data_IF_251620866411
#
_entry.id   IF_251620866411
#
_cell.length_a   1.000
_cell.length_b   1.000
_cell.length_c   1.000
_cell.angle_alpha   90.00
_cell.angle_beta   90.00
_cell.angle_gamma   90.00
#
_symmetry.space_group_name_H-M   'P 1'
#
loop_
_entity.id
_entity.type
_entity.pdbx_description
1 polymer ?
#
# COMPACT_ATOMS: atom_id res chain seq x y z
N UNK A 1 -10.26 -17.21 -29.92
CA UNK A 1 -9.75 -15.08 -29.67
C UNK A 1 -10.98 -14.82 -28.59
N UNK A 2 -10.60 -14.93 -27.78
CA UNK A 2 -11.57 -14.13 -26.73
C UNK A 2 -10.81 -12.58 -26.91
N UNK A 3 -11.83 -11.89 -26.91
CA UNK A 3 -11.20 -10.40 -27.40
C UNK A 3 -11.54 -9.92 -25.93
N UNK A 4 -11.29 -9.45 -25.13
CA UNK A 4 -11.41 -8.94 -23.96
C UNK A 4 -11.52 -7.01 -24.29
N UNK A 5 -12.88 -7.10 -24.14
CA UNK A 5 -13.77 -5.79 -24.34
C UNK A 5 -13.41 -4.98 -22.94
N UNK A 6 -12.64 -4.16 -23.04
CA UNK A 6 -12.95 -3.25 -22.16
C UNK A 6 -13.78 -2.21 -22.37
N UNK A 7 -14.27 -1.80 -21.70
CA UNK A 7 -15.40 -1.00 -21.90
C UNK A 7 -14.70 0.33 -22.02
N UNK A 8 -14.62 1.52 -22.64
CA UNK A 8 -14.22 2.40 -23.08
C UNK A 8 -14.83 3.22 -22.22
N UNK A 9 -15.96 3.28 -21.43
CA UNK A 9 -16.49 3.94 -20.92
C UNK A 9 -16.13 5.61 -20.17
N UNK A 10 -14.85 4.15 -19.40
CA UNK A 10 -14.24 5.52 -18.24
C UNK A 10 -13.18 6.77 -18.92
N UNK A 11 -13.79 7.68 -18.90
CA UNK A 11 -13.08 8.77 -18.95
C UNK A 11 -13.14 9.28 -17.55
N UNK A 12 -12.10 9.48 -17.69
CA UNK A 12 -11.74 10.06 -16.08
C UNK A 12 -12.61 11.50 -15.34
N UNK A 13 -13.71 11.68 -16.56
CA UNK A 13 -14.55 13.30 -16.19
C UNK A 13 -16.09 12.64 -15.60
N UNK A 14 -16.23 11.37 -15.64
CA UNK A 14 -17.58 10.78 -15.57
C UNK A 14 -17.92 9.59 -14.55
N UNK A 15 -15.94 9.95 -13.54
CA UNK A 15 -16.19 9.23 -12.03
C UNK A 15 -16.90 9.73 -11.11
N UNK A 16 -16.86 10.44 -11.10
CA UNK A 16 -17.92 11.55 -9.70
C UNK A 16 -19.31 10.96 -10.12
N UNK A 17 -20.23 10.81 -11.11
CA UNK A 17 -21.11 10.56 -10.96
C UNK A 17 -21.58 9.52 -10.73
N UNK A 18 -20.63 8.36 -10.27
CA UNK A 18 -20.70 7.01 -9.80
C UNK A 18 -20.58 6.80 -8.45
N UNK A 19 -19.45 7.71 -7.98
CA UNK A 19 -19.13 7.81 -6.64
C UNK A 19 -19.33 8.64 -5.89
N UNK A 20 -20.12 8.12 -4.58
CA UNK A 20 -21.09 9.34 -3.31
C UNK A 20 -19.98 9.45 -2.43
N UNK A 21 -19.21 10.17 -2.07
CA UNK A 21 -18.60 10.28 -0.68
C UNK A 21 -17.62 9.96 -0.94
N UNK A 22 -16.55 10.30 -1.97
CA UNK A 22 -15.43 9.40 -2.28
C UNK A 22 -14.32 10.74 -2.41
N UNK A 23 -14.65 11.81 -3.17
CA UNK A 23 -13.94 13.26 -3.19
C UNK A 23 -12.79 12.84 -2.73
N UNK A 24 -12.35 12.72 -1.21
CA UNK A 24 -11.05 12.72 -0.17
C UNK A 24 -9.99 11.81 -0.98
N UNK A 25 -10.98 10.46 -1.44
CA UNK A 25 -9.65 9.69 -1.56
C UNK A 25 -9.80 9.84 -3.15
N UNK A 26 -9.92 10.09 -3.61
CA UNK A 26 -9.56 10.89 -5.44
C UNK A 26 -8.80 11.39 -4.99
N UNK A 27 -8.52 12.48 -4.54
CA UNK A 27 -7.62 13.27 -3.92
C UNK A 27 -6.11 13.18 -4.07
N UNK A 28 -6.36 11.95 -2.87
CA UNK A 28 -5.51 11.05 -2.35
C UNK A 28 -4.82 10.26 -3.22
N UNK A 29 -5.43 9.77 -4.39
CA UNK A 29 -5.14 8.75 -5.45
C UNK A 29 -4.10 10.11 -6.09
N UNK A 30 -4.52 11.23 -6.69
CA UNK A 30 -4.02 11.89 -7.49
C UNK A 30 -3.22 12.31 -6.68
N UNK A 31 -3.24 12.81 -5.87
CA UNK A 31 -1.68 13.57 -5.10
C UNK A 31 -0.76 12.13 -4.86
N UNK A 32 -1.20 10.97 -4.84
CA UNK A 32 -0.32 9.84 -5.23
C UNK A 32 0.21 9.89 -6.17
N UNK A 33 -0.03 9.88 -7.67
CA UNK A 33 0.12 9.58 -8.72
C UNK A 33 1.09 10.43 -8.87
N UNK A 34 0.92 11.80 -8.82
CA UNK A 34 2.07 12.96 -8.74
C UNK A 34 3.14 12.39 -8.39
N UNK A 35 3.28 12.43 -7.12
CA UNK A 35 4.14 12.02 -6.23
C UNK A 35 5.18 10.74 -6.42
N UNK A 36 4.31 9.89 -7.06
CA UNK A 36 4.64 8.75 -7.79
C UNK A 36 5.43 8.35 -8.80
N UNK A 37 5.05 9.54 -9.94
CA UNK A 37 5.78 9.84 -10.93
C UNK A 37 6.83 10.46 -11.17
N UNK A 38 7.08 11.64 -10.21
CA UNK A 38 8.08 12.32 -9.98
C UNK A 38 9.41 11.92 -9.59
N UNK A 39 9.89 11.01 -9.31
CA UNK A 39 10.95 10.77 -8.61
C UNK A 39 10.96 9.20 -7.59
N UNK A 40 10.80 8.34 -8.47
CA UNK A 40 11.22 6.59 -7.55
C UNK A 40 12.43 6.36 -7.48
N UNK A 41 13.43 6.45 -6.85
CA UNK A 41 14.41 5.88 -7.17
C UNK A 41 13.66 4.37 -7.24
N UNK A 42 14.18 3.59 -8.42
CA UNK A 42 14.44 2.05 -8.49
C UNK A 42 15.08 0.90 -7.51
N UNK A 43 15.79 1.94 -6.92
CA UNK A 43 16.35 0.89 -5.57
C UNK A 43 15.80 1.50 -4.01
N UNK A 44 15.91 0.40 -3.19
CA UNK A 44 16.48 -1.11 -3.32
C UNK A 44 14.81 -1.36 -4.40
N UNK A 45 14.77 -2.97 -5.05
CA UNK A 45 13.90 -3.31 -6.32
C UNK A 45 12.91 -4.32 -4.40
N UNK A 46 11.61 -4.23 -5.04
CA UNK A 46 10.08 -4.49 -4.00
C UNK A 46 9.16 -5.14 -4.80
N UNK A 47 8.71 -5.84 -4.38
CA UNK A 47 7.29 -6.49 -4.77
C UNK A 47 6.32 -6.46 -3.54
N UNK A 48 5.17 -5.87 -4.01
CA UNK A 48 3.82 -6.35 -2.99
C UNK A 48 3.03 -7.30 -3.72
N UNK A 49 3.09 -8.32 -2.54
CA UNK A 49 2.18 -9.26 -2.85
C UNK A 49 1.05 -9.68 -2.35
N UNK A 50 -0.03 -9.77 -3.36
CA UNK A 50 -1.38 -10.36 -2.14
C UNK A 50 -1.35 -11.91 -1.90
N UNK A 51 -1.70 -12.01 -0.71
CA UNK A 51 -1.39 -13.44 0.10
C UNK A 51 -2.67 -14.15 -0.38
N UNK A 52 -4.18 -13.06 0.71
CA UNK A 52 -5.61 -13.44 0.38
C UNK A 52 -5.99 -11.94 0.18
N UNK A 53 -7.52 -11.72 0.60
CA UNK A 53 -8.59 -10.67 1.04
C UNK A 53 -8.07 -10.10 1.52
N UNK A 54 -7.02 -10.32 2.64
CA UNK A 54 -6.82 -9.02 4.20
C UNK A 54 -5.21 -8.96 4.09
N UNK A 55 -4.31 -10.24 3.91
CA UNK A 55 -3.16 -9.91 3.90
C UNK A 55 -2.02 -9.65 2.56
N UNK A 56 -1.36 -9.02 2.96
CA UNK A 56 -0.17 -8.72 1.50
C UNK A 56 1.41 -8.90 2.48
N UNK A 57 2.25 -8.98 1.66
CA UNK A 57 3.51 -8.73 1.78
C UNK A 57 4.49 -8.09 1.11
N UNK A 58 4.99 -7.49 1.80
CA UNK A 58 6.14 -6.55 0.84
C UNK A 58 7.54 -6.83 0.90
N UNK A 59 8.03 -7.33 -0.38
CA UNK A 59 9.16 -7.85 0.08
C UNK A 59 10.54 -6.76 -0.80
N UNK A 60 11.40 -6.36 0.03
CA UNK A 60 12.61 -5.65 -0.28
C UNK A 60 13.71 -6.26 -0.40
N UNK A 61 14.55 -5.95 -1.65
CA UNK A 61 15.96 -6.79 -1.71
C UNK A 61 16.95 -5.73 -1.35
N UNK A 62 17.45 -5.92 -0.01
CA UNK A 62 18.43 -5.31 0.65
C UNK A 62 19.56 -5.74 0.98
N UNK A 63 20.62 -6.68 -0.05
CA UNK A 63 21.25 -7.02 0.07
C UNK A 63 22.03 -6.24 0.75
N UNK A 64 23.49 -6.75 2.06
CA UNK A 64 23.95 -6.06 2.70
C UNK A 64 24.27 -5.34 3.66
N UNK A 65 22.43 -5.28 3.42
CA UNK A 65 22.03 -4.03 5.24
C UNK A 65 21.66 -5.29 6.16
N UNK A 66 22.53 -5.24 7.46
CA UNK A 66 21.73 -5.30 8.85
C UNK A 66 20.73 -5.43 9.32
N UNK A 67 20.32 -5.86 10.27
CA UNK A 67 18.95 -5.30 11.01
C UNK A 67 19.06 -3.91 11.71
N UNK A 68 20.54 -3.44 12.34
CA UNK A 68 20.37 -2.25 12.40
C UNK A 68 20.47 -1.57 11.57
N UNK A 69 20.72 -1.25 10.08
CA UNK A 69 20.75 -0.49 9.23
C UNK A 69 19.76 -0.10 8.69
N UNK A 70 18.52 -0.30 9.17
CA UNK A 70 16.92 -0.74 8.58
C UNK A 70 15.88 -0.35 9.93
N UNK A 71 15.42 0.75 9.70
CA UNK A 71 14.21 1.19 10.18
C UNK A 71 13.11 1.60 9.58
N UNK A 72 11.50 0.74 10.18
CA UNK A 72 10.77 0.92 9.53
C UNK A 72 9.81 1.35 10.46
N UNK A 73 8.99 2.58 9.88
CA UNK A 73 8.00 3.31 10.98
C UNK A 73 6.38 3.45 10.01
N UNK A 74 5.65 3.43 10.70
CA UNK A 74 4.14 4.02 10.53
C UNK A 74 4.20 5.63 10.23
N UNK A 75 3.90 6.27 9.53
CA UNK A 75 3.87 7.84 9.44
C UNK A 75 2.97 8.75 8.15
N UNK A 76 2.13 8.79 9.01
CA UNK A 76 0.61 9.92 8.34
C UNK A 76 0.19 8.76 7.44
N UNK A 77 -0.35 7.75 7.40
CA UNK A 77 -1.04 6.14 7.00
C UNK A 77 0.14 5.61 5.88
N UNK A 78 1.42 5.78 5.74
CA UNK A 78 2.49 5.38 5.26
C UNK A 78 3.18 4.29 6.09
N UNK A 79 3.73 3.50 5.38
CA UNK A 79 4.53 2.69 5.66
C UNK A 79 5.56 3.01 5.23
N UNK A 80 6.62 3.76 6.29
CA UNK A 80 8.46 4.35 5.43
C UNK A 80 9.28 3.25 5.95
N UNK A 81 9.96 2.89 4.98
CA UNK A 81 11.29 2.20 4.92
C UNK A 81 12.40 2.77 4.70
N UNK A 82 13.29 2.80 5.46
CA UNK A 82 14.84 3.40 5.32
C UNK A 82 15.97 2.61 5.75
N UNK A 83 16.84 2.64 4.81
CA UNK A 83 18.19 1.88 5.05
C UNK A 83 19.23 2.73 5.06
N UNK A 84 20.38 2.63 5.81
CA UNK A 84 21.58 3.67 5.97
C UNK A 84 23.00 2.50 6.56
N UNK A 85 23.86 2.16 5.77
CA UNK A 85 24.59 1.95 6.16
C UNK A 85 25.96 2.68 6.44
N UNK A 86 26.13 3.05 7.39
CA UNK A 86 27.69 3.66 7.60
C UNK A 86 28.69 3.62 6.27
N UNK A 87 28.65 4.17 5.51
CA UNK A 87 29.17 3.79 4.33
C UNK A 87 30.92 3.85 5.08
N UNK A 88 31.32 2.28 4.70
CA UNK A 88 32.81 1.86 4.89
C UNK A 88 33.37 2.21 3.63
N UNK A 89 34.38 3.11 3.56
CA UNK A 89 34.97 4.12 2.91
C UNK A 89 36.35 3.28 2.68
N UNK A 90 36.18 2.13 2.93
CA UNK A 90 37.20 0.84 2.87
C UNK A 90 37.64 1.16 1.15
N UNK A 91 38.61 1.55 0.55
CA UNK A 91 39.19 1.48 -0.41
C UNK A 91 38.88 0.12 -1.33
N UNK A 92 38.60 -0.29 -1.63
CA UNK A 92 37.57 -1.57 -2.30
C UNK A 92 38.05 -1.27 -3.48
N UNK A 93 38.63 -1.76 -4.54
CA UNK A 93 38.95 -1.26 -5.78
C UNK A 93 38.14 -2.44 -6.63
N UNK A 94 36.69 -2.26 -6.87
CA UNK A 94 36.23 -3.44 -7.45
C UNK A 94 36.46 -3.25 -9.06
N UNK A 95 37.04 -4.36 -10.03
CA UNK A 95 36.80 -4.18 -11.15
C UNK A 95 35.18 -4.08 -11.53
N UNK A 96 34.17 -4.90 -11.11
CA UNK A 96 33.01 -4.04 -11.39
C UNK A 96 31.69 -4.22 -9.81
N UNK A 97 31.41 -2.80 -9.63
CA UNK A 97 30.06 -2.65 -8.71
C UNK A 97 29.06 -2.86 -9.02
N UNK A 98 27.72 -4.13 -8.89
CA UNK A 98 26.81 -4.15 -9.43
C UNK A 98 26.35 -4.10 -7.89
N UNK A 99 26.37 -4.37 -6.77
CA UNK A 99 25.73 -4.34 -5.70
C UNK A 99 25.74 -2.76 -5.26
N UNK A 100 24.54 -1.99 -5.11
CA UNK A 100 24.57 -0.74 -4.70
C UNK A 100 24.08 -0.55 -3.18
N UNK A 101 25.77 -0.24 -2.23
CA UNK A 101 24.64 -0.29 -0.58
C UNK A 101 24.62 0.90 -0.54
N UNK A 102 23.73 1.65 -1.06
CA UNK A 102 23.31 3.29 -0.84
C UNK A 102 22.10 3.35 0.37
N UNK A 103 22.51 4.17 1.02
CA UNK A 103 20.87 4.63 2.37
C UNK A 103 19.83 4.75 0.74
N UNK A 104 18.70 4.60 1.48
CA UNK A 104 17.29 4.82 0.63
C UNK A 104 16.44 4.96 1.89
N UNK A 105 15.07 6.09 1.45
CA UNK A 105 13.86 5.50 1.98
C UNK A 105 12.96 5.22 1.02
N UNK A 106 12.11 4.19 1.26
CA UNK A 106 10.72 3.85 0.71
C UNK A 106 9.18 4.13 1.36
N UNK A 107 8.14 5.10 0.80
CA UNK A 107 7.25 5.37 1.49
C UNK A 107 5.91 4.41 0.69
N UNK A 108 5.68 3.45 1.10
CA UNK A 108 3.91 2.70 0.51
C UNK A 108 2.65 3.66 1.28
N UNK A 109 1.88 3.88 0.78
CA UNK A 109 0.64 4.67 1.02
C UNK A 109 0.02 3.43 1.80
N UNK A 110 -0.48 3.24 3.16
CA UNK A 110 -1.66 2.50 3.40
C UNK A 110 -2.99 2.79 3.66
N UNK A 111 -3.99 1.97 3.07
CA UNK A 111 -5.05 2.03 3.14
C UNK A 111 -5.21 2.10 5.40
N UNK A 112 -6.41 2.91 5.41
CA UNK A 112 -6.53 3.09 7.16
C UNK A 112 -6.85 1.91 7.80
N UNK A 113 -7.24 0.73 6.89
CA UNK A 113 -7.89 -0.61 7.73
C UNK A 113 -6.92 -1.14 7.56
N UNK A 114 -4.93 -0.82 6.91
CA UNK A 114 -4.33 -1.79 7.06
C UNK A 114 -3.16 -1.69 8.06
N UNK A 115 -2.43 -2.83 8.78
CA UNK A 115 -2.05 -3.06 9.88
C UNK A 115 -0.71 -3.45 9.71
N UNK A 116 0.50 -2.90 9.82
CA UNK A 116 1.81 -4.36 9.52
C UNK A 116 1.75 -5.10 11.12
N UNK A 117 1.80 -5.94 10.71
CA UNK A 117 1.78 -7.27 11.79
C UNK A 117 3.35 -7.61 11.58
N UNK A 118 3.98 -7.95 11.17
CA UNK A 118 5.47 -8.40 11.40
C UNK A 118 6.34 -8.33 10.35
N UNK A 119 7.88 -7.92 10.86
CA UNK A 119 9.02 -7.52 10.15
C UNK A 119 10.21 -8.64 9.96
N UNK A 120 10.38 -9.34 8.89
CA UNK A 120 11.49 -10.33 8.47
C UNK A 120 12.68 -9.80 7.82
N UNK A 121 13.94 -9.74 7.90
CA UNK A 121 15.26 -9.88 7.65
C UNK A 121 15.96 -10.76 7.64
N UNK A 122 15.71 -11.77 6.17
CA UNK A 122 16.46 -12.68 6.04
C UNK A 122 16.94 -12.76 4.58
N UNK A 123 17.93 -13.52 4.53
CA UNK A 123 19.03 -13.79 3.05
C UNK A 123 18.93 -12.52 2.26
N UNK A 124 18.96 -11.60 3.11
CA UNK A 124 19.20 -9.75 2.50
C UNK A 124 18.14 -10.11 1.31
N UNK A 125 16.63 -10.50 2.28
CA UNK A 125 14.97 -10.26 1.55
C UNK A 125 14.54 -9.49 3.04
N UNK A 126 13.80 -8.49 3.18
CA UNK A 126 13.59 -7.98 3.85
C UNK A 126 12.13 -7.82 3.29
N UNK A 127 10.76 -8.53 4.28
CA UNK A 127 10.10 -9.08 4.76
C UNK A 127 8.75 -8.39 5.44
N UNK A 128 7.80 -7.84 4.82
CA UNK A 128 6.94 -6.80 5.74
C UNK A 128 5.30 -7.59 5.61
N UNK A 129 5.27 -8.07 6.39
CA UNK A 129 3.41 -8.68 6.72
C UNK A 129 2.39 -7.88 6.54
N UNK A 130 1.36 -7.55 5.93
CA UNK A 130 0.54 -6.37 6.19
C UNK A 130 -0.85 -7.04 6.49
N UNK A 131 -1.78 -7.06 7.39
CA UNK A 131 -3.32 -6.96 7.54
C UNK A 131 -4.09 -6.22 7.26
N UNK A 132 -5.20 -6.62 6.52
CA UNK A 132 -6.25 -5.31 6.28
C UNK A 132 -7.10 -5.21 7.37
N UNK A 133 -8.00 -4.97 8.20
CA UNK A 133 -8.50 -5.05 9.32
C UNK A 133 -10.01 -4.58 8.55
N UNK A 134 -10.70 -5.67 8.59
CA UNK A 134 -12.12 -5.04 7.65
C UNK A 134 -13.34 -4.75 9.31
N UNK A 135 -13.71 -3.62 9.12
CA UNK A 135 -14.60 -3.24 10.20
C UNK A 135 -15.89 -4.06 10.05
N UNK A 136 -16.72 -4.18 11.12
CA UNK A 136 -17.63 -5.38 11.02
C UNK A 136 -18.76 -4.45 10.54
N UNK A 137 -18.75 -2.87 10.36
CA UNK A 137 -19.34 -2.10 10.20
C UNK A 137 -19.82 -2.06 8.62
N UNK A 138 -18.59 -2.78 7.59
CA UNK A 138 -18.44 -2.64 6.11
C UNK A 138 -18.74 -3.82 5.63
N UNK A 139 -19.13 -5.50 6.94
CA UNK A 139 -18.99 -6.24 6.02
C UNK A 139 -20.93 -6.43 5.57
N UNK A 140 -21.11 -7.44 4.38
CA UNK A 140 -22.62 -7.37 3.83
C UNK A 140 -23.41 -7.64 5.03
N UNK A 141 -24.18 -6.55 5.25
CA UNK A 141 -25.86 -7.09 6.06
C UNK A 141 -27.31 -7.58 5.59
N UNK A 142 -27.61 -8.35 5.53
CA UNK A 142 -28.39 -8.84 5.27
C UNK A 142 -29.56 -7.53 5.91
N UNK A 143 -30.60 -6.65 5.17
CA UNK A 143 -31.78 -5.93 5.24
C UNK A 143 -32.90 -6.74 5.25
N UNK A 144 -33.85 -6.86 6.37
CA UNK A 144 -34.84 -7.23 5.73
C UNK A 144 -35.96 -6.35 5.21
N UNK A 145 -36.51 -6.82 4.53
CA UNK A 145 -37.54 -5.93 3.46
C UNK A 145 -38.72 -5.97 4.50
N UNK A 146 -39.33 -4.85 4.89
CA UNK A 146 -40.93 -4.92 5.63
C UNK A 146 -41.65 -4.43 4.52
N UNK A 147 -42.99 -5.45 4.53
CA UNK A 147 -43.83 -4.99 3.77
C UNK A 147 -44.83 -3.71 4.53
N UNK A 148 -45.39 -2.79 3.18
CA UNK A 148 -46.49 -1.79 4.16
C UNK A 148 -46.99 -2.02 5.13
N UNK A 149 -46.96 -1.25 6.31
CA UNK A 149 -47.94 -1.87 7.69
C UNK A 149 -46.95 -1.79 9.07
N UNK A 150 -45.82 -2.08 8.76
CA UNK A 150 -45.39 -2.32 10.05
C UNK A 150 -44.67 -1.09 10.35
N UNK A 151 -44.72 -0.90 11.83
CA UNK A 151 -44.26 0.34 12.28
C UNK A 151 -42.98 0.90 11.45
N UNK A 152 -42.63 1.86 10.81
CA UNK A 152 -41.82 3.45 11.16
C UNK A 152 -40.82 3.04 10.44
N UNK A 153 -40.72 3.35 8.73
CA UNK A 153 -39.40 3.76 8.07
C UNK A 153 -38.09 4.41 8.15
N UNK A 154 -38.42 5.18 9.39
CA UNK A 154 -37.41 6.14 10.12
C UNK A 154 -37.50 6.57 11.31
N UNK A 155 -36.88 6.00 12.29
CA UNK A 155 -37.27 6.57 13.83
C UNK A 155 -36.66 7.88 13.97
N UNK A 156 -37.89 8.50 14.12
CA UNK A 156 -37.39 10.04 14.32
C UNK A 156 -35.98 10.09 15.35
N UNK A 157 -35.05 10.51 14.78
CA UNK A 157 -33.49 10.44 15.92
C UNK A 157 -33.98 11.74 17.06
N UNK A 158 -33.65 11.69 18.16
CA UNK A 158 -33.39 12.83 18.95
C UNK A 158 -32.46 13.13 19.12
#
# INVERSE_FOLDING_TARGET
MTTNFIPTFWGTKDLDKFFVGFDDQFKTLQKLHDDVTKNIPNYPPYNIKKVDDTHYVVEMAVAGFGQADIEIEIDGGKLVVRGNIANDDSEESFIHKGIANRAFTRAFALNDEVEVRDAELFNGMLKIALERMIPETKQPKKIAVKTKGEKQFLAEGK
#
